data_IF_309891650881
#
_entry.id   IF_309891650881
#
_cell.length_a   1.000
_cell.length_b   1.000
_cell.length_c   1.000
_cell.angle_alpha   90.00
_cell.angle_beta   90.00
_cell.angle_gamma   90.00
#
_symmetry.space_group_name_H-M   'P 1'
#
loop_
_entity.id
_entity.type
_entity.pdbx_description
1 polymer ?
#
# COMPACT_ATOMS: atom_id res chain seq x y z
N UNK A 1 21.45 13.27 -39.50
CA UNK A 1 19.88 12.66 -39.73
C UNK A 1 19.61 12.83 -38.91
N UNK A 2 18.16 13.98 -38.85
CA UNK A 2 17.03 13.78 -37.52
C UNK A 2 15.93 12.75 -37.65
N UNK A 3 16.22 12.00 -36.60
CA UNK A 3 15.68 10.82 -36.37
C UNK A 3 14.03 11.88 -36.27
N UNK A 4 12.61 11.53 -37.35
CA UNK A 4 11.83 11.87 -37.81
C UNK A 4 11.09 11.17 -36.29
N UNK A 5 10.07 11.71 -35.59
CA UNK A 5 9.42 11.31 -34.86
C UNK A 5 8.32 10.91 -34.77
N UNK A 6 7.17 9.99 -35.33
CA UNK A 6 5.84 9.76 -35.40
C UNK A 6 5.37 9.41 -34.16
N UNK A 7 3.76 10.05 -34.69
CA UNK A 7 3.04 9.70 -33.67
C UNK A 7 1.68 8.86 -33.95
N UNK A 8 1.17 8.16 -32.75
CA UNK A 8 -0.06 6.91 -33.44
C UNK A 8 -0.31 6.85 -31.96
N UNK A 9 -1.90 5.75 -32.44
CA UNK A 9 -2.69 5.27 -30.94
C UNK A 9 -2.70 4.37 -31.01
N UNK A 10 -3.10 3.77 -30.15
CA UNK A 10 -3.59 2.20 -30.13
C UNK A 10 -4.88 2.42 -29.27
N UNK A 11 -5.39 1.23 -29.75
CA UNK A 11 -6.80 1.27 -29.30
C UNK A 11 -7.06 0.11 -28.56
N UNK A 12 -7.50 0.67 -27.16
CA UNK A 12 -7.77 -0.29 -25.80
C UNK A 12 -9.45 -0.51 -25.84
N UNK A 13 -9.81 -1.34 -25.08
CA UNK A 13 -11.18 -1.84 -24.91
C UNK A 13 -11.95 -0.54 -24.80
N UNK A 14 -11.45 0.19 -23.77
CA UNK A 14 -12.39 1.32 -23.18
C UNK A 14 -11.40 2.63 -23.38
N UNK A 15 -10.73 2.91 -24.17
CA UNK A 15 -9.52 4.45 -24.30
C UNK A 15 -8.79 3.95 -25.82
N UNK A 16 -7.95 5.04 -25.20
CA UNK A 16 -6.97 5.04 -26.72
C UNK A 16 -5.51 5.45 -25.62
N UNK A 17 -4.48 4.70 -26.26
CA UNK A 17 -2.92 4.79 -26.25
C UNK A 17 -2.52 5.81 -26.48
N UNK A 18 -1.59 6.97 -26.66
CA UNK A 18 -1.10 7.57 -27.23
C UNK A 18 0.42 7.23 -27.28
N UNK A 19 1.06 6.92 -28.06
CA UNK A 19 2.55 6.83 -28.43
C UNK A 19 3.52 7.13 -29.22
N UNK A 20 4.58 7.72 -29.22
CA UNK A 20 5.73 8.27 -30.18
C UNK A 20 6.63 7.15 -30.65
N UNK A 21 7.31 7.48 -31.39
CA UNK A 21 8.78 6.17 -32.15
C UNK A 21 9.48 7.06 -32.69
N UNK A 22 10.56 6.73 -32.29
CA UNK A 22 11.77 7.23 -33.06
C UNK A 22 12.30 6.76 -34.79
N UNK A 23 11.60 4.99 -35.02
CA UNK A 23 11.71 4.10 -35.49
C UNK A 23 12.49 2.82 -34.94
N UNK A 24 13.21 3.58 -34.04
CA UNK A 24 13.73 2.24 -33.06
C UNK A 24 13.47 1.92 -31.72
N UNK A 25 12.83 2.86 -31.15
CA UNK A 25 11.35 2.45 -30.15
C UNK A 25 10.77 3.50 -29.72
N UNK A 26 9.65 3.04 -29.07
CA UNK A 26 8.09 3.64 -29.15
C UNK A 26 8.23 3.89 -27.61
N UNK A 27 7.45 5.07 -27.19
CA UNK A 27 7.58 5.70 -25.67
C UNK A 27 5.88 5.86 -26.02
N UNK A 28 5.02 5.64 -24.10
CA UNK A 28 3.83 5.66 -24.37
C UNK A 28 3.61 7.24 -23.45
N UNK A 29 2.99 8.06 -24.15
CA UNK A 29 3.14 9.50 -24.05
C UNK A 29 1.50 9.92 -23.29
N UNK A 30 0.47 8.52 -23.51
CA UNK A 30 -0.81 9.27 -22.65
C UNK A 30 -2.07 7.79 -23.24
N UNK A 31 -2.83 8.12 -22.11
CA UNK A 31 -4.10 7.48 -22.41
C UNK A 31 -4.93 8.41 -22.20
N UNK A 32 -5.76 7.80 -22.56
CA UNK A 32 -7.01 8.27 -22.68
C UNK A 32 -8.59 7.27 -22.32
N UNK A 33 -9.12 7.09 -21.28
CA UNK A 33 -10.08 6.08 -22.07
C UNK A 33 -10.59 5.55 -20.00
N UNK A 34 -11.18 4.67 -20.09
CA UNK A 34 -12.17 4.10 -18.20
C UNK A 34 -11.96 2.71 -18.07
N UNK A 35 -10.46 1.71 -19.14
CA UNK A 35 -9.76 0.80 -18.54
C UNK A 35 -9.57 0.60 -17.41
N UNK A 36 -10.35 -0.37 -16.67
CA UNK A 36 -9.89 -0.26 -15.02
C UNK A 36 -8.63 -1.26 -14.65
N UNK A 37 -7.91 -2.14 -16.12
CA UNK A 37 -6.80 -2.86 -16.38
C UNK A 37 -5.77 -2.50 -17.53
N UNK A 38 -5.01 -2.19 -17.71
CA UNK A 38 -4.28 -1.94 -19.04
C UNK A 38 -2.90 -2.49 -18.97
N UNK A 39 -2.79 -3.31 -20.05
CA UNK A 39 -1.71 -4.22 -20.08
C UNK A 39 -1.26 -3.41 -21.14
N UNK A 40 0.28 -2.69 -20.87
CA UNK A 40 0.84 -2.07 -22.28
C UNK A 40 1.72 -2.83 -23.03
N UNK A 41 1.01 -2.81 -24.26
CA UNK A 41 1.34 -3.75 -25.37
C UNK A 41 3.24 -3.75 -25.61
N UNK A 42 3.85 -4.53 -25.67
CA UNK A 42 5.36 -4.79 -25.82
C UNK A 42 5.90 -4.23 -27.34
N UNK A 43 5.24 -3.88 -28.20
CA UNK A 43 5.15 -3.15 -29.34
C UNK A 43 4.16 -2.19 -29.52
N UNK A 44 4.77 -1.27 -30.17
CA UNK A 44 3.72 0.12 -30.54
C UNK A 44 4.65 0.52 -32.01
N UNK A 45 3.62 0.69 -32.95
CA UNK A 45 4.29 1.26 -34.48
C UNK A 45 5.19 0.46 -35.01
N UNK A 46 5.45 -0.52 -34.52
CA UNK A 46 6.23 -2.02 -34.82
C UNK A 46 7.93 -1.68 -34.65
N UNK A 47 7.75 -0.80 -32.97
CA UNK A 47 9.18 -0.94 -32.29
C UNK A 47 8.74 -1.09 -31.17
N UNK A 48 9.81 -1.78 -29.79
CA UNK A 48 9.42 -2.04 -29.29
C UNK A 48 9.07 -1.05 -28.04
N UNK A 49 7.85 -1.19 -27.07
CA UNK A 49 7.64 0.13 -25.91
C UNK A 49 9.26 -0.38 -25.11
N UNK A 50 9.70 0.54 -24.63
CA UNK A 50 11.05 1.01 -23.84
C UNK A 50 10.34 1.89 -22.52
N UNK A 51 10.16 3.19 -23.09
CA UNK A 51 9.65 4.13 -21.86
C UNK A 51 7.86 4.44 -21.66
N UNK A 52 7.63 4.50 -20.41
CA UNK A 52 6.64 5.36 -20.40
C UNK A 52 6.83 6.61 -19.84
N UNK A 53 6.28 7.24 -20.57
CA UNK A 53 6.41 8.85 -21.10
C UNK A 53 5.72 9.61 -19.80
N UNK A 54 6.48 11.00 -19.46
CA UNK A 54 6.25 11.81 -18.45
C UNK A 54 4.71 11.96 -18.72
N UNK A 55 3.88 11.89 -17.31
CA UNK A 55 2.63 12.00 -17.30
C UNK A 55 1.61 11.24 -17.93
N UNK A 56 1.96 10.11 -18.47
CA UNK A 56 1.44 9.33 -19.24
C UNK A 56 -0.13 8.76 -19.04
N UNK A 57 0.13 8.22 -17.90
CA UNK A 57 -1.38 7.90 -16.83
C UNK A 57 -1.74 9.11 -15.87
N UNK A 58 -1.28 9.81 -15.97
CA UNK A 58 -1.42 11.23 -14.82
C UNK A 58 -2.83 10.98 -14.63
N UNK A 59 -3.34 11.43 -13.17
CA UNK A 59 -4.72 11.67 -12.67
C UNK A 59 -5.69 10.16 -13.32
N UNK A 60 -5.02 9.49 -13.76
CA UNK A 60 -6.28 8.43 -14.08
C UNK A 60 -7.39 7.81 -13.06
N UNK A 61 -8.20 8.34 -12.32
CA UNK A 61 -9.01 7.97 -11.67
C UNK A 61 -9.78 6.46 -11.98
N UNK A 62 -10.03 5.30 -12.92
CA UNK A 62 -10.22 4.40 -13.38
C UNK A 62 -9.31 3.05 -12.83
N UNK A 63 -8.57 3.36 -13.39
CA UNK A 63 -7.10 2.54 -13.20
C UNK A 63 -6.79 2.03 -12.06
N UNK A 64 -7.07 0.16 -12.25
CA UNK A 64 -6.65 -0.20 -10.73
C UNK A 64 -5.76 -1.44 -11.36
N UNK A 65 -5.07 -1.80 -12.03
CA UNK A 65 -4.23 -2.10 -12.39
C UNK A 65 -3.60 -1.80 -13.81
N UNK A 66 -2.11 -1.95 -13.83
CA UNK A 66 -1.47 -1.76 -14.80
C UNK A 66 -0.34 -2.84 -15.39
N UNK A 67 0.05 -3.39 -16.30
CA UNK A 67 0.73 -4.34 -16.46
C UNK A 67 1.51 -3.51 -17.92
N UNK A 68 3.06 -3.36 -17.37
CA UNK A 68 4.64 -3.08 -18.23
C UNK A 68 4.98 -4.48 -18.72
N UNK A 69 5.34 -4.17 -20.37
CA UNK A 69 6.13 -5.37 -20.95
C UNK A 69 7.54 -5.19 -20.72
N UNK A 70 8.03 -6.41 -20.63
CA UNK A 70 9.63 -6.69 -20.40
C UNK A 70 10.59 -5.44 -21.16
N UNK A 71 9.83 -4.99 -22.03
CA UNK A 71 10.72 -4.19 -23.00
C UNK A 71 10.71 -2.92 -21.99
N UNK A 72 10.04 -2.27 -21.14
CA UNK A 72 10.55 -1.38 -20.68
C UNK A 72 11.58 -0.73 -19.40
N UNK A 73 12.30 0.18 -20.21
CA UNK A 73 13.37 0.24 -19.37
C UNK A 73 13.39 2.05 -18.96
N UNK A 74 12.64 2.60 -18.85
CA UNK A 74 12.20 4.13 -18.64
C UNK A 74 11.17 4.05 -17.56
N UNK A 75 10.78 4.66 -16.73
CA UNK A 75 9.32 5.08 -16.28
C UNK A 75 9.94 6.78 -16.23
N UNK A 76 9.34 7.62 -16.57
CA UNK A 76 9.42 9.16 -16.43
C UNK A 76 8.21 9.41 -15.19
N UNK A 77 8.70 10.88 -15.11
CA UNK A 77 8.33 11.70 -13.97
C UNK A 77 7.10 11.64 -14.21
N UNK A 78 6.31 11.63 -12.94
CA UNK A 78 4.91 11.50 -12.86
C UNK A 78 3.76 10.25 -13.54
N UNK A 79 4.20 9.51 -14.42
CA UNK A 79 3.77 8.67 -15.23
C UNK A 79 2.32 8.19 -14.89
N UNK A 80 2.32 7.59 -13.48
CA UNK A 80 1.35 7.17 -12.83
C UNK A 80 0.36 8.08 -11.54
N UNK A 81 0.79 9.67 -11.46
CA UNK A 81 0.94 9.95 -10.12
C UNK A 81 -1.21 10.28 -10.14
N UNK A 82 -1.36 10.48 -9.28
CA UNK A 82 -2.86 11.05 -8.95
C UNK A 82 -3.52 9.95 -9.35
N UNK A 83 -3.02 8.74 -10.13
CA UNK A 83 -4.10 7.34 -10.10
C UNK A 83 -4.53 6.59 -8.57
N UNK A 84 -5.90 7.42 -8.27
CA UNK A 84 -6.59 7.07 -6.76
C UNK A 84 -6.84 5.93 -6.31
N UNK A 85 -6.84 4.70 -7.81
CA UNK A 85 -7.71 3.62 -7.93
C UNK A 85 -6.60 2.21 -8.05
N UNK A 86 -5.60 2.98 -8.18
CA UNK A 86 -4.12 2.22 -8.62
C UNK A 86 -4.14 1.08 -7.60
N UNK A 87 -4.17 -0.03 -7.58
CA UNK A 87 -4.00 -0.96 -6.51
C UNK A 87 -2.65 -1.81 -6.70
N UNK A 88 -2.65 -2.51 -8.18
CA UNK A 88 -1.48 -3.07 -8.82
C UNK A 88 -0.93 -3.21 -9.60
N UNK A 89 0.25 -2.94 -9.70
CA UNK A 89 1.35 -2.39 -11.22
C UNK A 89 2.07 -4.23 -11.20
N UNK A 90 2.20 -4.29 -12.57
CA UNK A 90 3.21 -5.80 -12.60
C UNK A 90 4.07 -5.21 -13.85
N UNK A 91 5.13 -4.71 -12.81
CA UNK A 91 6.37 -4.81 -14.04
C UNK A 91 7.43 -5.49 -14.15
N UNK A 92 8.56 -5.76 -15.14
CA UNK A 92 9.48 -6.64 -14.97
C UNK A 92 10.65 -6.11 -14.40
N UNK A 93 10.66 -6.80 -13.26
CA UNK A 93 12.46 -6.41 -12.12
C UNK A 93 13.60 -7.02 -12.65
N UNK A 94 14.22 -5.61 -13.59
CA UNK A 94 15.25 -5.41 -14.00
C UNK A 94 15.35 -3.61 -13.91
N UNK A 95 16.96 -3.07 -13.92
CA UNK A 95 17.39 -2.21 -13.57
C UNK A 95 16.65 -1.43 -14.69
N UNK A 96 15.66 -0.22 -14.42
CA UNK A 96 15.02 0.64 -15.01
C UNK A 96 15.53 2.11 -14.35
N UNK A 97 15.39 2.91 -15.44
CA UNK A 97 15.46 4.28 -14.95
C UNK A 97 14.27 4.74 -14.26
N UNK A 98 13.71 5.01 -13.38
CA UNK A 98 12.72 5.74 -12.54
C UNK A 98 12.89 6.95 -11.81
N UNK A 99 11.74 7.74 -12.46
CA UNK A 99 11.49 9.10 -12.90
C UNK A 99 11.29 9.68 -11.18
N UNK A 100 10.82 10.68 -11.03
CA UNK A 100 10.49 11.59 -9.91
C UNK A 100 9.02 10.88 -9.62
N UNK A 101 8.27 10.55 -8.49
CA UNK A 101 6.88 11.13 -7.92
C UNK A 101 5.89 9.98 -8.99
N UNK A 102 6.87 9.06 -9.26
CA UNK A 102 6.00 7.73 -10.56
C UNK A 102 4.49 7.32 -9.74
N UNK A 103 4.71 7.41 -8.66
CA UNK A 103 2.86 6.74 -7.75
C UNK A 103 2.54 7.45 -7.43
N UNK A 104 2.87 9.01 -6.88
CA UNK A 104 2.77 10.24 -6.10
C UNK A 104 1.08 10.12 -6.37
N UNK A 105 0.21 10.36 -4.91
CA UNK A 105 -1.08 10.28 -4.76
C UNK A 105 -1.70 9.13 -5.03
N UNK A 106 -1.13 7.79 -5.11
CA UNK A 106 -1.48 6.25 -5.28
C UNK A 106 -2.34 5.59 -4.19
N UNK A 107 -2.90 6.06 -3.80
CA UNK A 107 -3.39 5.62 -2.18
C UNK A 107 -3.59 4.34 -2.08
N UNK A 108 -3.97 3.99 -3.15
CA UNK A 108 -4.52 2.49 -2.83
C UNK A 108 -3.55 1.78 -3.13
N UNK A 109 -2.28 2.08 -3.94
CA UNK A 109 -1.13 1.37 -4.09
C UNK A 109 -1.01 0.03 -3.34
N UNK A 110 -1.62 -1.39 -3.54
CA UNK A 110 -0.85 -1.82 -2.73
C UNK A 110 -0.09 -2.83 -2.90
N UNK A 111 0.51 -3.78 -4.26
CA UNK A 111 1.04 -4.41 -4.73
C UNK A 111 2.13 -4.29 -5.88
N UNK A 112 3.05 -3.84 -6.02
CA UNK A 112 4.21 -4.01 -7.58
C UNK A 112 4.95 -5.61 -7.40
N UNK A 113 4.38 -5.64 -8.49
CA UNK A 113 4.44 -7.61 -9.02
C UNK A 113 5.62 -7.72 -9.93
N UNK A 114 6.49 -8.59 -9.85
CA UNK A 114 7.09 -8.54 -10.82
C UNK A 114 6.48 -10.11 -11.84
N UNK A 115 6.33 -9.56 -13.21
CA UNK A 115 6.00 -10.37 -13.93
C UNK A 115 6.50 -12.47 -13.87
N UNK A 116 7.84 -11.67 -13.92
CA UNK A 116 8.74 -13.30 -14.02
C UNK A 116 8.60 -13.84 -12.46
N UNK A 117 8.40 -13.46 -11.67
CA UNK A 117 8.70 -14.23 -10.57
C UNK A 117 7.57 -15.35 -10.10
N UNK A 118 7.83 -16.24 -9.17
CA UNK A 118 7.10 -17.27 -9.03
C UNK A 118 6.07 -16.73 -7.90
N UNK A 119 4.67 -16.79 -8.48
CA UNK A 119 3.84 -15.94 -7.39
C UNK A 119 3.46 -16.83 -6.12
N UNK A 120 3.92 -17.67 -5.66
CA UNK A 120 3.61 -18.88 -4.72
C UNK A 120 4.46 -19.13 -3.78
N UNK A 121 5.89 -18.02 -3.83
CA UNK A 121 6.87 -17.60 -2.61
C UNK A 121 6.54 -16.61 -2.21
N UNK A 122 6.75 -16.99 -0.65
CA UNK A 122 5.95 -16.13 0.32
C UNK A 122 6.90 -15.06 0.08
N UNK A 123 8.63 -14.95 0.05
CA UNK A 123 9.59 -14.12 -0.16
C UNK A 123 9.08 -13.03 -1.12
N UNK A 124 8.56 -13.36 -2.54
CA UNK A 124 8.32 -12.82 -3.71
C UNK A 124 6.82 -11.88 -3.31
N UNK A 125 5.77 -12.39 -2.58
CA UNK A 125 4.75 -11.81 -2.37
C UNK A 125 5.03 -10.62 -1.14
N UNK A 126 6.01 -11.17 0.04
CA UNK A 126 5.98 -10.04 0.59
C UNK A 126 6.73 -9.00 0.41
N UNK A 127 7.70 -9.23 -1.04
CA UNK A 127 8.74 -7.82 -1.60
C UNK A 127 7.56 -7.26 -2.32
N UNK A 128 6.66 -7.71 -3.14
CA UNK A 128 5.87 -6.85 -3.93
C UNK A 128 4.71 -6.06 -3.05
N UNK A 129 4.46 -6.03 -1.66
CA UNK A 129 3.56 -5.06 -1.06
C UNK A 129 4.55 -4.68 -0.34
N UNK A 130 6.06 -4.38 0.44
CA UNK A 130 6.62 -4.14 0.66
C UNK A 130 6.93 -3.06 -0.29
N UNK A 131 7.57 -3.12 -1.31
CA UNK A 131 8.43 -2.53 -2.37
C UNK A 131 7.01 -1.42 -3.40
N UNK A 132 5.62 -1.69 -2.75
CA UNK A 132 4.45 -0.94 -3.04
C UNK A 132 4.72 0.29 -1.77
N UNK A 133 4.49 -0.33 -0.82
CA UNK A 133 5.18 0.65 0.38
C UNK A 133 6.37 1.88 0.44
N UNK A 134 6.96 1.31 -0.38
CA UNK A 134 8.18 1.83 -0.34
C UNK A 134 7.90 3.59 -1.07
N UNK A 135 6.86 4.06 -1.72
CA UNK A 135 6.28 4.75 -2.44
C UNK A 135 5.14 5.61 -1.98
N UNK A 136 4.14 4.49 -1.72
CA UNK A 136 2.97 4.83 -0.95
C UNK A 136 3.21 5.59 0.62
N UNK A 137 3.96 4.79 1.51
CA UNK A 137 3.82 4.65 2.66
C UNK A 137 5.19 5.29 3.06
N UNK A 138 6.29 4.76 2.71
CA UNK A 138 7.73 5.79 3.60
C UNK A 138 8.38 6.71 3.47
N UNK A 139 8.06 6.97 1.74
CA UNK A 139 8.60 8.30 1.12
C UNK A 139 9.64 7.93 1.03
N UNK A 140 10.30 6.44 0.58
CA UNK A 140 11.99 6.32 0.41
C UNK A 140 12.50 5.97 -0.26
N UNK A 141 12.27 7.03 -1.76
CA UNK A 141 12.67 6.46 -3.26
C UNK A 141 14.14 5.77 -3.71
N UNK A 142 14.90 5.61 -2.32
CA UNK A 142 16.13 5.07 -2.13
C UNK A 142 15.83 3.72 -2.24
N UNK A 143 14.87 3.02 -1.75
CA UNK A 143 14.24 1.86 -1.24
C UNK A 143 13.95 1.01 -2.86
N UNK A 144 13.17 2.13 -3.63
CA UNK A 144 12.52 1.73 -4.82
C UNK A 144 13.78 1.08 -6.35
N UNK A 145 14.41 0.08 -5.28
CA UNK A 145 15.24 -0.62 -6.22
C UNK A 145 15.07 -2.57 -6.25
N UNK A 146 14.22 -2.45 -8.02
CA UNK A 146 14.15 -4.28 -8.43
C UNK A 146 15.34 -4.83 -8.10
N UNK A 147 16.48 -4.23 -8.07
CA UNK A 147 17.43 -5.29 -8.26
C UNK A 147 17.89 -6.05 -6.79
N UNK A 148 17.50 -5.04 -5.94
CA UNK A 148 17.94 -5.69 -4.34
C UNK A 148 16.93 -5.72 -3.54
N UNK A 149 15.36 -5.74 -4.10
CA UNK A 149 14.12 -6.19 -3.78
C UNK A 149 14.14 -7.30 -2.47
N UNK A 150 13.82 -7.17 -1.75
CA UNK A 150 13.44 -8.58 -0.93
C UNK A 150 15.18 -9.14 -0.52
N UNK A 151 16.19 -8.69 -1.17
CA UNK A 151 17.51 -8.95 -0.18
C UNK A 151 17.56 -8.54 1.31
N UNK A 152 18.58 -9.46 2.02
CA UNK A 152 18.50 -9.43 3.30
C UNK A 152 18.84 -7.82 3.86
N UNK A 153 19.89 -7.21 2.58
CA UNK A 153 20.22 -6.23 2.89
C UNK A 153 19.08 -5.09 3.06
N UNK A 154 18.19 -5.15 2.04
CA UNK A 154 17.43 -4.07 1.41
C UNK A 154 15.60 -4.12 2.68
N UNK A 155 16.12 -5.28 3.14
CA UNK A 155 14.78 -5.53 4.19
C UNK A 155 15.48 -4.32 5.45
N UNK A 156 16.76 -4.86 5.91
CA UNK A 156 17.18 -4.22 7.08
C UNK A 156 17.13 -2.76 6.99
N UNK A 157 17.77 -1.79 6.01
CA UNK A 157 17.01 -0.51 5.29
C UNK A 157 15.43 -0.14 4.86
N UNK A 158 14.56 -1.07 4.99
CA UNK A 158 13.55 -0.99 4.52
C UNK A 158 12.67 -0.81 6.16
N UNK A 159 13.35 -1.85 7.12
CA UNK A 159 12.97 -1.76 8.25
C UNK A 159 13.35 -0.58 9.29
N UNK A 160 14.05 -0.19 9.15
CA UNK A 160 15.56 0.86 9.63
C UNK A 160 14.22 2.21 9.37
N UNK A 161 14.09 2.32 8.11
CA UNK A 161 12.88 4.04 7.97
C UNK A 161 11.87 3.49 8.11
N UNK A 162 11.04 2.16 8.14
CA UNK A 162 10.14 2.16 8.85
C UNK A 162 10.10 2.56 10.66
N UNK A 163 11.34 1.68 11.24
CA UNK A 163 11.23 2.21 12.88
C UNK A 163 11.69 4.07 12.69
N UNK A 164 12.58 4.17 11.87
CA UNK A 164 12.25 6.04 12.10
C UNK A 164 10.86 6.23 11.86
N UNK A 165 10.28 6.20 11.03
CA UNK A 165 8.74 6.72 11.15
C UNK A 165 7.91 6.59 12.21
N UNK A 166 8.22 4.94 13.29
CA UNK A 166 7.61 4.90 13.95
C UNK A 166 8.18 5.56 15.09
N UNK A 167 8.81 5.85 15.59
CA UNK A 167 9.64 6.92 16.32
C UNK A 167 9.53 8.38 16.52
N UNK A 168 8.81 8.73 15.68
CA UNK A 168 8.32 10.41 15.38
C UNK A 168 7.01 10.70 16.47
N UNK A 169 6.99 11.81 16.94
CA UNK A 169 5.93 11.97 17.88
C UNK A 169 4.58 12.20 17.05
N UNK A 170 3.93 12.02 17.55
CA UNK A 170 2.47 12.18 16.75
C UNK A 170 2.41 13.65 16.28
N UNK A 171 2.35 14.61 17.09
CA UNK A 171 2.79 16.30 16.74
C UNK A 171 3.71 16.75 16.33
N UNK A 172 4.92 15.81 15.46
CA UNK A 172 5.84 15.96 14.77
C UNK A 172 5.15 16.53 13.18
N UNK A 173 5.88 18.25 13.14
CA UNK A 173 5.80 18.72 11.77
C UNK A 173 4.15 19.63 11.94
N UNK A 174 3.22 19.05 12.66
CA UNK A 174 2.10 19.98 12.93
C UNK A 174 2.38 21.34 12.78
N UNK A 175 3.03 21.97 13.43
CA UNK A 175 3.82 23.51 13.81
C UNK A 175 3.81 23.77 11.85
N UNK A 176 4.80 22.90 11.38
CA UNK A 176 5.23 23.83 9.74
C UNK A 176 3.87 23.32 8.92
N UNK A 177 3.68 22.23 9.09
CA UNK A 177 2.07 22.25 8.10
C UNK A 177 1.05 23.50 8.25
N UNK A 178 1.02 23.94 9.55
CA UNK A 178 -0.01 25.32 10.11
C UNK A 178 0.97 26.75 9.16
N UNK A 179 2.27 26.80 9.19
CA UNK A 179 3.27 27.59 8.94
C UNK A 179 3.37 27.98 7.07
N UNK A 180 3.07 26.14 6.57
CA UNK A 180 3.67 26.31 4.61
C UNK A 180 2.09 26.61 4.40
N UNK A 181 1.04 27.14 5.05
CA UNK A 181 -0.06 27.90 4.68
C UNK A 181 -0.97 26.75 3.28
N UNK A 182 -0.99 25.66 3.33
CA UNK A 182 -1.09 24.93 2.12
C UNK A 182 -2.56 24.03 2.43
N UNK A 183 -3.08 24.78 3.80
CA UNK A 183 -4.66 24.48 4.17
C UNK A 183 -5.77 25.13 4.26
N UNK A 184 -6.86 25.26 3.72
CA UNK A 184 -7.82 26.38 3.86
C UNK A 184 -8.15 26.78 5.70
N UNK A 185 -7.74 28.11 5.63
CA UNK A 185 -8.13 28.22 7.17
C UNK A 185 -9.53 27.88 7.59
N UNK A 186 -9.76 26.98 8.94
CA UNK A 186 -10.75 26.42 9.55
C UNK A 186 -10.99 25.12 8.83
N UNK A 187 -10.51 24.52 7.80
CA UNK A 187 -10.69 22.53 7.66
C UNK A 187 -10.04 22.14 8.72
N UNK A 188 -10.58 20.96 8.91
CA UNK A 188 -10.54 19.76 10.09
C UNK A 188 -8.71 19.31 9.65
N UNK A 189 -8.12 19.55 8.63
CA UNK A 189 -6.93 19.40 9.23
C UNK A 189 -6.00 20.01 9.75
N UNK A 190 -6.17 21.60 10.09
CA UNK A 190 -5.79 22.37 10.71
C UNK A 190 -6.24 21.94 12.43
N UNK A 191 -6.55 20.96 12.43
CA UNK A 191 -6.95 20.37 14.06
C UNK A 191 -5.69 19.24 14.36
N UNK A 192 -5.46 19.74 15.62
CA UNK A 192 -3.91 18.76 16.07
C UNK A 192 -4.53 17.37 16.49
N UNK A 193 -6.14 17.45 17.10
CA UNK A 193 -6.61 16.33 17.41
C UNK A 193 -6.41 15.10 16.33
N UNK A 194 -6.89 15.64 15.25
CA UNK A 194 -7.26 14.95 13.60
C UNK A 194 -6.20 14.58 13.05
N UNK A 195 -5.08 15.59 12.94
CA UNK A 195 -3.71 15.29 12.59
C UNK A 195 -3.22 14.16 13.68
N UNK A 196 -2.67 13.74 14.77
CA UNK A 196 -2.51 13.15 15.48
C UNK A 196 -3.07 11.87 15.50
N UNK A 197 -4.63 11.69 15.23
CA UNK A 197 -5.22 10.97 14.94
C UNK A 197 -5.09 10.16 13.54
N UNK A 198 -4.34 11.22 12.59
CA UNK A 198 -4.51 10.56 10.94
C UNK A 198 -2.67 9.99 11.24
N UNK A 199 -1.78 10.37 11.85
CA UNK A 199 -0.49 10.01 12.30
C UNK A 199 -0.39 8.74 12.51
N UNK A 200 -1.68 8.63 13.73
CA UNK A 200 -1.46 7.18 13.96
C UNK A 200 -1.87 6.28 13.25
N UNK A 201 -2.67 6.08 12.79
CA UNK A 201 -3.68 5.55 11.86
C UNK A 201 -2.37 5.42 10.81
N UNK A 202 -1.69 6.09 10.16
CA UNK A 202 -0.76 5.75 9.39
C UNK A 202 0.68 5.02 10.07
N UNK A 203 0.63 4.53 11.04
CA UNK A 203 1.99 4.06 11.91
C UNK A 203 1.10 2.45 12.03
N UNK A 204 -0.31 2.77 12.35
CA UNK A 204 -0.98 1.41 12.43
C UNK A 204 -1.15 0.78 11.14
N UNK A 205 -1.35 1.51 9.61
CA UNK A 205 -1.41 0.35 8.45
C UNK A 205 -0.27 0.33 8.19
N UNK A 206 1.07 0.79 8.69
CA UNK A 206 2.45 0.74 8.34
C UNK A 206 2.99 -0.87 9.38
N UNK A 207 2.41 -0.74 10.20
CA UNK A 207 2.46 -2.13 11.08
C UNK A 207 2.00 -2.58 11.04
N UNK A 208 0.74 -3.11 10.66
CA UNK A 208 0.04 -4.15 10.00
C UNK A 208 0.36 -4.85 8.93
N UNK A 209 0.78 -3.70 7.77
CA UNK A 209 1.55 -4.36 6.68
C UNK A 209 2.93 -4.92 6.35
N UNK A 210 3.87 -4.40 7.53
CA UNK A 210 5.07 -5.35 7.70
C UNK A 210 4.82 -6.40 9.19
N UNK A 211 3.70 -6.64 9.84
CA UNK A 211 3.43 -7.80 10.62
C UNK A 211 2.77 -9.06 9.29
N UNK A 212 2.05 -8.66 8.36
CA UNK A 212 1.17 -9.50 7.58
C UNK A 212 2.40 -9.87 6.39
N UNK A 213 3.29 -8.86 6.14
CA UNK A 213 4.54 -9.44 5.18
C UNK A 213 6.01 -9.65 5.94
N UNK A 214 5.84 -10.46 6.98
CA UNK A 214 6.78 -10.63 7.41
C UNK A 214 8.09 -11.21 7.37
N UNK A 215 8.58 -11.64 6.30
CA UNK A 215 8.78 -12.02 5.36
C UNK A 215 11.10 -11.33 6.05
N UNK A 216 11.73 -11.96 6.47
CA UNK A 216 13.13 -11.65 6.57
C UNK A 216 12.52 -10.48 8.17
N UNK A 217 11.84 -10.32 9.03
CA UNK A 217 11.36 -9.64 10.03
C UNK A 217 12.03 -10.00 11.43
N UNK A 218 12.38 -9.32 12.20
CA UNK A 218 13.67 -9.68 13.46
C UNK A 218 12.48 -9.67 13.96
N UNK A 219 12.63 -10.64 15.12
CA UNK A 219 11.30 -11.21 16.03
C UNK A 219 11.45 -9.57 17.36
N UNK A 220 12.46 -8.87 17.45
CA UNK A 220 12.53 -7.70 18.52
C UNK A 220 11.87 -6.87 17.54
N UNK A 221 11.50 -6.64 15.94
CA UNK A 221 10.88 -5.35 15.49
C UNK A 221 9.79 -5.63 15.76
N UNK A 222 9.03 -7.11 15.39
CA UNK A 222 7.68 -7.80 15.64
C UNK A 222 6.79 -7.00 16.75
N UNK A 223 8.15 -7.56 17.78
CA UNK A 223 6.89 -7.24 19.24
C UNK A 223 7.05 -5.82 19.26
N UNK A 224 7.63 -4.96 19.01
CA UNK A 224 7.35 -3.79 18.92
C UNK A 224 6.47 -3.58 18.23
N UNK A 225 6.06 -3.74 17.31
CA UNK A 225 5.49 -3.56 16.59
C UNK A 225 3.37 -4.12 16.80
N UNK A 226 3.87 -5.25 17.24
CA UNK A 226 2.71 -5.70 18.24
C UNK A 226 1.97 -4.89 19.32
N UNK A 227 3.14 -4.75 20.14
CA UNK A 227 2.94 -4.09 21.49
C UNK A 227 2.32 -2.52 20.55
N UNK A 228 2.61 -1.93 19.53
CA UNK A 228 2.23 -0.40 19.03
C UNK A 228 0.73 -0.76 18.81
N UNK A 229 0.35 -1.76 18.01
CA UNK A 229 -1.09 -2.01 17.65
C UNK A 229 -1.65 -2.57 18.76
N UNK A 230 -1.30 -3.18 19.90
CA UNK A 230 -2.16 -3.28 21.18
C UNK A 230 -2.33 -2.14 21.93
N UNK A 231 -1.45 -0.80 21.82
CA UNK A 231 -1.64 -0.17 22.93
C UNK A 231 -2.75 0.92 22.07
N UNK A 232 -3.09 0.64 20.70
CA UNK A 232 -4.28 1.29 20.01
C UNK A 232 -5.44 0.60 20.11
N UNK A 233 -6.23 -0.35 20.56
CA UNK A 233 -7.35 -0.89 20.37
C UNK A 233 -8.31 -0.90 21.05
N UNK A 234 -9.67 -1.51 20.78
CA UNK A 234 -10.43 -0.11 21.17
C UNK A 234 -10.52 -1.00 23.00
N UNK A 235 -10.78 0.32 23.32
CA UNK A 235 -10.95 0.67 25.21
C UNK A 235 -9.84 1.11 25.77
N UNK A 236 -8.64 1.21 24.56
CA UNK A 236 -7.58 1.96 25.28
C UNK A 236 -7.72 3.59 25.65
N UNK A 237 -6.72 4.41 25.63
CA UNK A 237 -6.76 6.03 25.44
C UNK A 237 -6.86 6.58 23.65
N UNK A 238 -6.33 5.46 23.27
CA UNK A 238 -6.36 5.90 21.63
C UNK A 238 -6.74 4.44 21.14
N UNK A 239 -7.50 4.36 19.62
CA UNK A 239 -8.28 3.68 19.21
C UNK A 239 -8.03 3.06 18.01
N UNK A 240 -6.85 3.63 17.20
CA UNK A 240 -6.96 4.15 16.32
C UNK A 240 -6.28 2.79 15.15
N UNK A 241 -5.80 0.83 16.14
CA UNK A 241 -5.70 0.05 15.72
C UNK A 241 -7.09 -0.37 15.21
N UNK A 242 -8.34 -0.65 16.24
CA UNK A 242 -9.74 -0.58 15.96
C UNK A 242 -10.17 -0.14 14.81
N UNK A 243 -10.21 1.64 14.87
CA UNK A 243 -11.39 2.43 13.79
C UNK A 243 -10.26 2.18 12.24
N UNK A 244 -8.82 1.74 11.95
CA UNK A 244 -8.34 1.47 10.73
C UNK A 244 -9.28 0.17 10.22
N UNK A 245 -9.12 -1.04 11.47
CA UNK A 245 -9.72 -2.49 10.82
C UNK A 245 -11.31 -1.91 10.75
N UNK A 246 -11.61 -1.22 11.56
CA UNK A 246 -13.44 -1.26 11.18
C UNK A 246 -13.92 -0.27 10.03
N UNK A 247 -13.20 1.06 9.59
CA UNK A 247 -13.22 2.27 9.02
C UNK A 247 -12.60 2.05 7.68
N UNK A 248 -11.46 1.68 7.53
CA UNK A 248 -10.39 1.47 6.57
C UNK A 248 -10.95 0.33 5.69
N UNK A 249 -10.84 -0.94 6.49
CA UNK A 249 -10.49 -2.32 6.15
C UNK A 249 -11.99 -2.58 5.91
N UNK A 250 -12.94 -2.24 6.96
CA UNK A 250 -14.57 -2.68 6.74
C UNK A 250 -14.83 -4.21 7.02
N UNK A 251 -15.02 -4.89 5.72
CA UNK A 251 -15.14 -6.54 5.90
C UNK A 251 -13.77 -7.20 4.77
N UNK A 252 -13.26 -7.17 5.31
CA UNK A 252 -11.66 -7.43 5.04
C UNK A 252 -11.80 -8.35 5.84
N UNK A 253 -12.22 -9.63 6.06
CA UNK A 253 -11.62 -11.04 7.34
C UNK A 253 -9.51 -10.93 7.59
N UNK A 254 -9.10 -11.08 6.51
CA UNK A 254 -7.90 -10.63 6.59
C UNK A 254 -7.24 -9.83 7.84
N UNK A 255 -7.77 -8.67 8.10
CA UNK A 255 -7.79 -8.02 9.35
C UNK A 255 -8.22 -8.13 10.67
N UNK A 256 -9.32 -9.21 10.85
CA UNK A 256 -9.61 -9.15 11.31
C UNK A 256 -9.39 -10.57 12.01
N UNK A 257 -8.73 -11.69 11.41
CA UNK A 257 -7.61 -12.79 11.83
C UNK A 257 -6.68 -12.32 11.82
N UNK A 258 -6.17 -11.50 11.27
CA UNK A 258 -4.68 -10.76 11.87
C UNK A 258 -5.07 -10.12 13.23
N UNK A 259 -5.92 -8.88 13.61
CA UNK A 259 -6.21 -9.00 14.92
C UNK A 259 -6.70 -10.01 16.24
N UNK A 260 -6.62 -10.61 15.84
CA UNK A 260 -7.08 -12.34 16.87
C UNK A 260 -6.30 -12.84 17.10
N UNK A 261 -5.30 -13.20 16.24
CA UNK A 261 -3.80 -13.34 15.88
C UNK A 261 -3.07 -12.69 17.36
N UNK A 262 -2.81 -11.41 16.62
CA UNK A 262 -1.82 -10.37 17.67
C UNK A 262 -2.28 -10.56 19.07
N UNK A 263 -3.88 -10.76 19.50
CA UNK A 263 -4.32 -10.59 20.46
C UNK A 263 -5.10 -9.33 20.88
N UNK A 264 -5.58 -8.88 19.78
CA UNK A 264 -6.49 -7.41 20.11
C UNK A 264 -7.70 -7.56 20.37
N UNK A 265 -8.22 -8.76 20.41
CA UNK A 265 -9.89 -9.27 20.81
C UNK A 265 -9.92 -9.60 22.68
N UNK A 266 -9.94 -8.69 23.45
CA UNK A 266 -10.14 -9.41 24.49
C UNK A 266 -11.72 -9.24 25.15
N UNK A 267 -11.82 -10.04 26.28
CA UNK A 267 -12.77 -10.02 27.13
C UNK A 267 -13.69 -8.69 27.21
N UNK A 268 -12.88 -7.80 27.25
CA UNK A 268 -13.02 -6.34 27.88
C UNK A 268 -13.47 -5.33 26.75
N UNK A 269 -12.97 -5.90 25.73
CA UNK A 269 -13.15 -4.72 24.53
C UNK A 269 -14.20 -5.68 23.38
N UNK A 270 -14.64 -6.85 23.59
CA UNK A 270 -14.88 -7.76 22.72
C UNK A 270 -16.54 -6.95 22.46
N UNK A 271 -17.63 -6.51 23.25
CA UNK A 271 -18.82 -6.05 23.63
C UNK A 271 -18.68 -4.43 22.58
N UNK A 272 -18.23 -3.35 23.38
CA UNK A 272 -17.42 -2.20 22.55
C UNK A 272 -17.41 -2.36 21.03
N UNK A 273 -16.60 -3.61 20.52
CA UNK A 273 -16.36 -3.66 19.33
C UNK A 273 -17.44 -4.03 18.70
N UNK A 274 -18.50 -4.44 19.40
CA UNK A 274 -19.78 -5.27 18.50
C UNK A 274 -20.44 -4.29 18.39
N UNK A 275 -20.78 -3.52 19.53
CA UNK A 275 -21.79 -1.80 19.08
C UNK A 275 -21.15 -0.74 18.40
N UNK A 276 -19.74 -0.67 18.18
CA UNK A 276 -19.41 -0.08 16.95
C UNK A 276 -19.60 -0.46 15.82
N UNK A 277 -19.68 -1.47 15.63
CA UNK A 277 -20.29 -2.73 14.71
C UNK A 277 -21.69 -2.54 13.94
N UNK A 278 -22.80 -2.30 15.11
CA UNK A 278 -23.73 -2.04 14.55
C UNK A 278 -24.22 -2.55 13.97
N UNK A 279 -25.28 -2.84 12.99
CA UNK A 279 -26.01 -3.41 11.83
C UNK A 279 -25.12 -3.38 10.44
N UNK A 280 -23.71 -3.18 10.87
CA UNK A 280 -23.12 -3.23 9.60
C UNK A 280 -21.86 -4.48 9.88
N UNK A 281 -21.04 -4.66 9.00
CA UNK A 281 -20.19 -5.87 8.82
C UNK A 281 -20.26 -7.32 9.55
N UNK A 282 -21.73 -8.27 9.36
CA UNK A 282 -22.13 -9.24 9.92
C UNK A 282 -21.50 -10.38 9.60
N UNK A 283 -20.75 -10.30 8.30
CA UNK A 283 -19.52 -11.56 8.58
C UNK A 283 -18.79 -11.01 9.45
N UNK A 284 -17.91 -10.44 9.58
CA UNK A 284 -16.80 -9.62 10.38
C UNK A 284 -17.59 -9.91 12.09
N UNK A 285 -18.54 -9.66 12.86
CA UNK A 285 -19.30 -10.28 13.58
C UNK A 285 -19.42 -11.18 13.38
N UNK A 286 -19.72 -12.48 12.97
CA UNK A 286 -20.31 -13.82 13.42
C UNK A 286 -18.74 -14.60 13.40
N UNK A 287 -17.64 -13.78 12.37
CA UNK A 287 -16.17 -13.94 12.98
C UNK A 287 -15.90 -13.88 14.48
N UNK A 288 -15.75 -12.75 14.74
CA UNK A 288 -15.24 -12.35 16.02
C UNK A 288 -16.20 -13.14 17.23
N UNK A 289 -17.55 -13.08 16.85
CA UNK A 289 -18.12 -13.89 17.95
C UNK A 289 -17.85 -15.59 18.12
N UNK A 290 -17.50 -16.18 16.68
CA UNK A 290 -17.00 -17.41 17.15
C UNK A 290 -15.71 -17.69 17.49
N UNK A 291 -14.74 -16.54 17.38
CA UNK A 291 -13.86 -16.81 17.86
C UNK A 291 -13.18 -16.33 19.45
N UNK A 292 -14.63 -15.57 20.09
CA UNK A 292 -14.51 -14.94 21.43
C UNK A 292 -15.50 -16.18 21.82
N UNK A 293 -16.21 -17.05 21.53
CA UNK A 293 -16.94 -18.48 21.92
C UNK A 293 -15.72 -19.35 22.18
N UNK A 294 -15.31 -19.60 21.09
CA UNK A 294 -13.78 -20.60 21.27
C UNK A 294 -13.08 -20.59 22.13
N UNK A 295 -12.38 -19.52 22.71
CA UNK A 295 -11.77 -18.83 23.74
C UNK A 295 -12.04 -18.79 25.34
N UNK A 296 -13.44 -18.82 24.97
CA UNK A 296 -14.51 -18.94 26.43
C UNK A 296 -14.22 -20.44 26.54
N UNK A 297 -14.28 -21.32 25.92
CA UNK A 297 -14.63 -22.64 26.21
C UNK A 297 -13.09 -23.38 26.73
N UNK A 298 -12.24 -22.84 25.97
CA UNK A 298 -10.71 -23.05 26.35
C UNK A 298 -10.67 -22.64 27.89
N UNK A 299 -11.34 -21.87 28.08
CA UNK A 299 -10.52 -21.25 29.33
C UNK A 299 -11.54 -21.91 30.44
N UNK A 300 -12.83 -22.19 30.02
CA UNK A 300 -13.49 -22.89 31.14
C UNK A 300 -13.28 -24.26 31.33
N UNK A 301 -12.34 -25.28 30.33
CA UNK A 301 -12.03 -26.36 30.47
C UNK A 301 -10.65 -26.16 31.22
N UNK A 302 -9.44 -25.55 30.83
CA UNK A 302 -8.20 -25.24 31.87
C UNK A 302 -8.37 -24.70 33.01
N UNK A 303 -9.45 -24.12 34.00
CA UNK A 303 -9.92 -23.89 34.80
C UNK A 303 -10.62 -24.71 35.38
N UNK A 304 -11.16 -25.73 34.77
CA UNK A 304 -11.67 -27.12 35.18
C UNK A 304 -11.20 -28.17 35.77
N UNK A 305 -9.92 -28.27 35.33
CA UNK A 305 -8.41 -29.30 35.40
C UNK A 305 -7.36 -28.20 36.14
N UNK A 306 -7.57 -27.21 36.89
CA UNK A 306 -6.64 -26.77 38.13
C UNK A 306 -7.51 -26.61 39.50
N UNK A 307 -8.42 -27.65 39.77
CA UNK A 307 -9.08 -28.33 40.97
C UNK A 307 -8.05 -29.32 41.34
#
# INVERSE_FOLDING_TARGET
MERKIRHGELNMPQGVLSYKTDGETAEITGYRGKDTEIAVPSEAGGCPVTCIGKKAFLSNKMLKEISLPESVVRIDDWAFAYCAKLARVILPYHRMEIGQGIFKECFLLEEIVDESADAGEKKTVDTAFLLAAVMSRLDAFYLFDFENAGTAEWMVQWDGRMQTLMEREDTEGFSKMLLCGEEDYGSRENNLDYYTEQRRREKVRLSMLRLMHDYGLKQAVREKLEQYLLSHIKGCETEETWKVVLEEYGDDLRYYQFLTQIGGVTRENFQPMMEDMGQAHTEMKAYLMKYHGEQHMAADVFDAFAL
#
